data_IF_299289892563
#
_entry.id   IF_299289892563
#
_cell.length_a   1.000
_cell.length_b   1.000
_cell.length_c   1.000
_cell.angle_alpha   90.00
_cell.angle_beta   90.00
_cell.angle_gamma   90.00
#
_symmetry.space_group_name_H-M   'P 1'
#
loop_
_entity.id
_entity.type
_entity.pdbx_description
1 polymer ?
#
# COMPACT_ATOMS: atom_id res chain seq x y z
N UNK A 1 -5.41 -16.38 22.51
CA UNK A 1 -5.98 -15.39 21.50
C UNK A 1 -6.81 -16.07 21.46
N UNK A 2 -8.60 -15.54 21.04
CA UNK A 2 -9.43 -16.32 20.56
C UNK A 2 -8.97 -16.59 19.20
N UNK A 3 -9.36 -17.31 18.52
CA UNK A 3 -9.25 -18.25 17.34
C UNK A 3 -8.09 -18.21 17.03
N UNK A 4 -6.70 -18.50 18.11
CA UNK A 4 -5.64 -19.45 17.51
C UNK A 4 -5.66 -20.19 16.83
N UNK A 5 -6.35 -21.13 17.97
CA UNK A 5 -6.33 -23.06 17.48
C UNK A 5 -6.47 -23.00 15.89
N UNK A 6 -7.61 -21.88 15.43
CA UNK A 6 -8.38 -22.70 14.44
C UNK A 6 -7.49 -21.92 13.36
N UNK A 7 -6.80 -20.98 13.34
CA UNK A 7 -5.66 -19.94 11.93
C UNK A 7 -4.96 -21.48 11.27
N UNK A 8 -5.20 -21.32 10.09
CA UNK A 8 -4.08 -22.03 9.03
C UNK A 8 -2.89 -21.48 9.30
N UNK A 9 -1.72 -21.47 10.18
CA UNK A 9 -0.27 -20.68 10.15
C UNK A 9 0.24 -21.54 9.23
N UNK A 10 -0.11 -22.46 8.07
CA UNK A 10 0.86 -23.00 7.19
C UNK A 10 0.53 -21.75 6.37
N UNK A 11 -0.28 -21.40 5.90
CA UNK A 11 -0.95 -19.87 5.04
C UNK A 11 0.30 -18.99 5.75
N UNK A 12 0.27 -18.49 6.46
CA UNK A 12 1.10 -17.44 7.69
C UNK A 12 2.81 -17.93 7.28
N UNK A 13 3.06 -18.95 7.20
CA UNK A 13 4.37 -19.26 7.52
C UNK A 13 5.50 -18.83 6.59
N UNK A 14 5.10 -18.71 4.66
CA UNK A 14 5.99 -18.24 4.06
C UNK A 14 6.25 -16.63 4.14
N UNK A 15 4.97 -15.94 5.03
CA UNK A 15 5.38 -14.84 4.87
C UNK A 15 6.56 -14.46 6.37
N UNK A 16 6.13 -15.20 7.22
CA UNK A 16 7.10 -15.23 8.49
C UNK A 16 8.64 -15.55 7.97
N UNK A 17 9.64 -16.55 6.95
CA UNK A 17 10.16 -16.58 6.46
C UNK A 17 10.84 -15.42 5.55
N UNK A 18 9.67 -15.05 4.71
CA UNK A 18 10.42 -13.37 4.31
C UNK A 18 10.42 -12.41 5.46
N UNK A 19 9.68 -12.36 6.32
CA UNK A 19 10.44 -11.32 7.36
C UNK A 19 11.94 -11.30 8.09
N UNK A 20 12.43 -13.19 8.23
CA UNK A 20 13.45 -13.34 9.09
C UNK A 20 14.52 -13.22 7.64
N UNK A 21 14.44 -13.04 6.30
CA UNK A 21 14.84 -12.72 5.14
C UNK A 21 14.62 -11.14 5.07
N UNK A 22 14.67 -10.25 5.14
CA UNK A 22 13.78 -8.45 5.41
C UNK A 22 14.78 -7.95 6.56
N UNK A 23 14.58 -9.05 7.54
CA UNK A 23 15.42 -8.63 8.36
C UNK A 23 17.23 -8.69 8.91
N UNK A 24 17.33 -9.69 7.85
CA UNK A 24 19.01 -9.96 8.30
C UNK A 24 19.73 -8.68 7.73
N UNK A 25 20.74 -8.43 8.32
CA UNK A 25 21.78 -7.13 8.53
C UNK A 25 20.98 -5.84 8.93
N UNK A 26 19.46 -5.88 9.12
CA UNK A 26 18.90 -4.38 9.98
C UNK A 26 19.48 -4.43 11.10
N UNK A 27 19.61 -3.27 11.59
CA UNK A 27 19.89 -2.76 13.40
C UNK A 27 19.51 -3.94 14.23
N UNK A 28 17.96 -4.31 14.05
CA UNK A 28 16.87 -5.00 14.81
C UNK A 28 17.55 -6.68 14.42
N UNK A 29 18.33 -6.93 13.63
CA UNK A 29 18.31 -8.47 13.97
C UNK A 29 18.86 -8.93 14.85
N UNK A 30 20.03 -9.05 15.52
CA UNK A 30 20.43 -9.43 17.05
C UNK A 30 19.31 -9.85 18.05
N UNK A 31 18.44 -9.44 18.15
CA UNK A 31 16.66 -9.65 18.66
C UNK A 31 16.11 -10.67 17.82
N UNK A 32 15.94 -11.01 16.50
CA UNK A 32 15.53 -11.68 15.69
C UNK A 32 16.00 -12.82 15.19
N UNK A 33 17.58 -13.22 15.10
CA UNK A 33 18.23 -14.42 14.46
C UNK A 33 17.69 -15.68 15.44
N UNK A 34 17.45 -15.20 17.23
CA UNK A 34 17.52 -17.17 17.41
C UNK A 34 15.94 -17.18 16.89
N UNK A 35 15.02 -16.51 16.66
CA UNK A 35 13.80 -17.26 16.30
C UNK A 35 13.60 -18.24 14.56
N UNK A 36 14.62 -16.79 13.80
CA UNK A 36 14.81 -17.28 12.85
C UNK A 36 15.42 -18.34 12.19
N UNK A 37 16.94 -18.47 13.12
CA UNK A 37 17.78 -19.84 13.10
C UNK A 37 16.29 -21.05 13.43
N UNK A 38 16.14 -20.85 14.65
CA UNK A 38 14.70 -21.95 14.88
C UNK A 38 13.35 -22.20 13.81
N UNK A 39 13.24 -21.49 12.85
CA UNK A 39 12.65 -21.06 11.81
C UNK A 39 13.14 -22.23 10.85
N UNK A 40 14.47 -22.56 10.26
CA UNK A 40 14.58 -23.42 9.59
C UNK A 40 14.88 -24.88 9.96
N UNK A 41 14.92 -25.16 11.19
CA UNK A 41 14.53 -26.20 11.96
C UNK A 41 13.38 -26.69 11.38
N UNK A 42 12.67 -26.47 11.80
CA UNK A 42 10.84 -26.73 11.23
C UNK A 42 11.09 -27.42 10.05
N UNK A 43 11.50 -26.83 8.98
CA UNK A 43 11.38 -27.24 7.83
C UNK A 43 12.11 -28.39 6.92
N UNK A 44 13.26 -28.29 8.29
CA UNK A 44 14.30 -29.43 7.82
C UNK A 44 13.84 -30.92 8.15
N UNK A 45 12.28 -31.04 8.61
CA UNK A 45 12.19 -32.69 9.26
C UNK A 45 11.45 -33.13 7.97
N UNK A 46 11.76 -33.16 6.74
CA UNK A 46 11.65 -33.93 5.72
C UNK A 46 10.16 -33.88 5.33
N UNK A 47 9.40 -33.04 5.69
CA UNK A 47 8.27 -32.49 4.60
C UNK A 47 7.59 -31.05 4.88
N UNK A 48 7.08 -30.64 4.49
CA UNK A 48 5.98 -29.38 4.30
C UNK A 48 5.56 -29.19 6.09
N UNK A 49 5.98 -27.76 6.81
CA UNK A 49 5.70 -27.65 8.09
C UNK A 49 4.05 -27.65 8.02
N UNK A 50 3.92 -28.57 9.14
CA UNK A 50 2.44 -28.14 9.97
C UNK A 50 1.81 -27.39 10.16
N UNK A 51 0.47 -27.05 10.50
CA UNK A 51 0.04 -25.70 11.20
C UNK A 51 0.29 -26.39 12.58
N UNK A 52 0.73 -27.37 12.91
CA UNK A 52 0.74 -28.13 14.41
C UNK A 52 2.18 -27.67 14.73
N UNK A 53 3.18 -27.83 14.30
CA UNK A 53 4.34 -27.79 14.24
C UNK A 53 4.89 -26.32 14.09
N UNK A 54 4.61 -25.42 13.29
CA UNK A 54 4.56 -24.19 13.13
C UNK A 54 3.36 -23.50 14.35
N UNK A 55 2.04 -23.80 15.19
CA UNK A 55 1.92 -23.40 16.13
C UNK A 55 2.98 -23.41 16.88
N UNK A 56 3.61 -24.56 17.33
CA UNK A 56 4.43 -24.92 18.51
C UNK A 56 5.76 -23.99 18.61
N UNK A 57 6.49 -23.57 17.08
CA UNK A 57 7.34 -22.74 16.80
C UNK A 57 7.08 -21.24 17.74
N UNK A 58 5.99 -20.90 16.95
CA UNK A 58 5.30 -19.78 17.44
C UNK A 58 5.05 -19.46 19.05
N UNK A 59 4.42 -20.63 19.75
CA UNK A 59 3.90 -20.14 21.35
C UNK A 59 5.90 -20.92 21.95
N UNK A 60 6.76 -20.98 21.46
CA UNK A 60 8.08 -21.40 21.98
C UNK A 60 8.35 -20.08 21.93
N UNK A 61 8.91 -19.61 20.92
CA UNK A 61 9.70 -18.50 20.62
C UNK A 61 9.21 -17.17 20.69
N UNK A 62 7.99 -17.13 20.90
CA UNK A 62 7.07 -15.23 20.55
C UNK A 62 6.33 -15.31 21.96
N UNK A 63 6.37 -14.33 22.73
CA UNK A 63 5.58 -14.31 23.55
C UNK A 63 4.64 -12.91 22.98
N UNK A 64 3.14 -13.17 23.56
CA UNK A 64 2.13 -12.12 22.61
C UNK A 64 1.83 -11.11 23.68
N UNK A 65 1.68 -9.48 23.21
CA UNK A 65 1.64 -8.54 23.75
C UNK A 65 0.05 -8.13 23.17
N UNK A 66 -0.36 -7.68 24.54
CA UNK A 66 -1.80 -6.89 23.39
C UNK A 66 -1.55 -5.34 23.07
N UNK A 67 -1.77 -5.06 21.75
CA UNK A 67 -1.59 -3.78 21.87
C UNK A 67 -2.78 -3.01 21.84
N UNK A 68 -2.62 -1.82 22.82
CA UNK A 68 -3.21 -0.41 23.42
C UNK A 68 -3.30 0.82 22.86
N UNK A 69 -4.14 1.37 22.99
CA UNK A 69 -4.12 2.98 22.22
C UNK A 69 -3.54 3.60 23.44
N UNK A 70 -3.15 4.82 23.60
CA UNK A 70 -2.31 5.81 24.58
C UNK A 70 -3.58 5.73 25.55
N UNK A 71 -5.16 6.13 25.47
CA UNK A 71 -6.36 5.89 26.31
C UNK A 71 -6.23 4.57 26.86
N UNK A 72 -5.95 3.58 27.06
CA UNK A 72 -5.99 2.34 27.43
C UNK A 72 -7.10 1.70 26.46
N UNK A 73 -7.53 1.77 25.72
CA UNK A 73 -8.97 1.25 24.53
C UNK A 73 -8.01 0.37 24.14
N UNK A 74 -8.58 -1.18 23.83
CA UNK A 74 -8.22 -1.88 22.96
C UNK A 74 -8.49 -2.16 21.38
N UNK A 75 -9.36 -1.01 21.08
CA UNK A 75 -10.20 -1.06 20.22
C UNK A 75 -9.34 -0.28 18.52
N UNK A 76 -8.97 -0.95 17.66
CA UNK A 76 -8.48 -0.38 16.78
C UNK A 76 -8.88 -0.49 15.05
N UNK A 77 -8.42 0.56 14.14
CA UNK A 77 -9.15 0.51 12.27
C UNK A 77 -8.34 0.01 12.04
N UNK A 78 -8.69 -1.38 11.16
CA UNK A 78 -8.35 -2.32 10.25
C UNK A 78 -8.74 -1.72 8.57
N UNK A 79 -8.11 -1.57 7.97
CA UNK A 79 -8.58 -1.33 6.15
C UNK A 79 -7.96 -2.27 5.67
N UNK A 80 -8.05 -2.64 4.00
CA UNK A 80 -8.07 -3.27 3.38
C UNK A 80 -7.04 -2.34 2.24
N UNK A 81 -5.57 -3.04 1.33
CA UNK A 81 -4.89 -2.35 0.50
C UNK A 81 -4.96 -3.94 -0.46
N UNK A 82 -4.47 -3.42 -1.65
CA UNK A 82 -4.34 -4.46 -2.54
C UNK A 82 -3.47 -4.33 -3.83
N UNK A 83 -3.33 -4.77 -4.33
CA UNK A 83 -2.47 -4.93 -5.85
C UNK A 83 -2.80 -4.80 -6.90
N UNK A 84 -3.20 -3.49 -7.41
CA UNK A 84 -4.49 -3.37 -8.43
C UNK A 84 -3.79 -3.97 -10.10
N UNK A 85 -4.68 -4.28 -10.44
CA UNK A 85 -3.72 -5.07 -12.16
C UNK A 85 -4.91 -4.27 -12.89
N UNK A 86 -4.72 -3.08 -13.91
CA UNK A 86 -4.71 -2.08 -14.61
C UNK A 86 -4.75 -2.86 -16.33
N UNK A 87 -5.31 -2.61 -17.10
CA UNK A 87 -5.00 -2.58 -18.67
C UNK A 87 -4.30 -1.41 -19.35
N UNK A 88 -3.32 -1.45 -20.07
CA UNK A 88 -2.37 -0.77 -20.54
C UNK A 88 -1.58 -1.08 -21.66
N UNK A 89 -1.16 0.28 -22.05
CA UNK A 89 0.10 0.05 -23.45
C UNK A 89 1.43 1.01 -22.86
N UNK A 90 2.50 0.83 -23.57
CA UNK A 90 3.48 1.57 -24.03
C UNK A 90 3.21 2.89 -24.49
N UNK A 91 2.49 2.82 -25.26
CA UNK A 91 1.81 4.17 -26.23
C UNK A 91 0.58 4.43 -26.12
N UNK A 92 0.23 5.58 -26.10
CA UNK A 92 -0.99 6.39 -26.19
C UNK A 92 -1.93 5.86 -27.27
N UNK A 93 -3.12 5.17 -26.99
CA UNK A 93 -3.81 4.87 -27.81
C UNK A 93 -5.63 5.05 -27.96
N UNK A 94 -6.76 4.63 -28.28
CA UNK A 94 -7.77 4.91 -28.01
C UNK A 94 -8.13 4.46 -26.67
N UNK A 95 -7.96 3.34 -26.04
CA UNK A 95 -8.19 2.57 -25.16
C UNK A 95 -7.27 3.13 -24.55
N UNK A 96 -5.92 2.63 -24.43
CA UNK A 96 -5.17 3.25 -23.09
C UNK A 96 -4.85 4.48 -23.63
N UNK A 97 -5.42 5.79 -22.90
CA UNK A 97 -5.64 6.71 -22.96
C UNK A 97 -5.16 7.88 -21.63
N UNK A 98 -4.87 7.59 -20.78
CA UNK A 98 -4.72 7.69 -18.88
C UNK A 98 -3.37 7.80 -18.37
N UNK A 99 -2.69 8.92 -18.72
CA UNK A 99 -1.02 8.65 -18.21
C UNK A 99 -0.76 8.30 -16.99
N UNK A 100 -0.30 7.45 -16.76
CA UNK A 100 0.75 6.87 -15.96
C UNK A 100 1.82 7.58 -15.87
N UNK A 101 2.01 8.61 -14.76
CA UNK A 101 3.41 9.40 -14.76
C UNK A 101 4.26 8.70 -13.33
N UNK A 102 5.69 8.99 -14.11
CA UNK A 102 6.37 9.36 -13.18
C UNK A 102 7.53 10.48 -12.67
N UNK A 103 8.09 10.56 -11.75
CA UNK A 103 8.46 11.78 -11.03
C UNK A 103 9.08 12.89 -12.11
N UNK A 104 8.23 13.96 -12.04
CA UNK A 104 8.81 15.48 -12.67
C UNK A 104 10.36 15.57 -12.38
N UNK A 105 11.10 16.11 -13.23
CA UNK A 105 12.63 16.50 -13.00
C UNK A 105 12.40 17.55 -12.39
N UNK A 106 11.69 18.21 -12.35
CA UNK A 106 11.41 19.83 -11.17
C UNK A 106 10.41 19.91 -10.14
N UNK A 107 10.04 18.32 -9.62
CA UNK A 107 9.49 18.21 -8.49
C UNK A 107 10.88 18.15 -7.49
N UNK A 108 10.21 19.47 -6.18
CA UNK A 108 11.80 19.38 -5.08
C UNK A 108 11.41 18.85 -4.13
N UNK A 109 11.82 17.91 -3.23
CA UNK A 109 11.91 17.55 -2.01
C UNK A 109 12.21 18.58 -1.19
N UNK A 110 11.59 18.87 -0.14
CA UNK A 110 11.56 20.49 0.49
C UNK A 110 11.81 19.98 2.15
N UNK A 111 13.11 19.10 2.64
CA UNK A 111 13.52 19.06 4.24
C UNK A 111 14.29 20.25 4.76
N UNK A 112 13.49 21.21 5.17
CA UNK A 112 13.32 22.46 6.26
C UNK A 112 12.59 22.08 7.97
N UNK A 113 12.58 21.13 8.33
CA UNK A 113 11.94 20.63 9.26
C UNK A 113 12.78 20.68 10.40
N UNK A 114 13.98 20.90 10.25
CA UNK A 114 15.60 21.49 11.09
C UNK A 114 14.94 22.82 11.58
N UNK A 115 14.88 23.80 10.79
CA UNK A 115 14.48 25.49 10.90
C UNK A 115 13.32 25.58 10.84
N UNK A 116 12.30 24.82 10.18
CA UNK A 116 11.26 25.52 10.50
C UNK A 116 9.93 24.38 11.22
N UNK A 117 10.53 23.92 12.35
CA UNK A 117 9.68 22.35 13.08
C UNK A 117 8.38 22.60 12.51
N UNK A 118 7.51 23.37 12.37
CA UNK A 118 5.66 22.99 11.88
C UNK A 118 5.81 22.05 10.46
N UNK A 119 7.21 22.39 9.86
CA UNK A 119 7.47 20.83 8.60
C UNK A 119 8.03 19.62 9.24
N UNK A 120 8.29 19.54 10.49
CA UNK A 120 9.55 18.06 10.96
C UNK A 120 7.96 17.10 10.33
N UNK A 121 8.27 16.13 10.12
CA UNK A 121 7.45 14.99 9.25
C UNK A 121 6.60 14.88 8.38
N UNK A 122 6.41 16.66 7.69
CA UNK A 122 5.42 16.36 6.60
C UNK A 122 6.24 16.29 5.44
N UNK A 123 5.46 15.55 4.48
CA UNK A 123 5.65 15.43 3.00
C UNK A 123 5.90 16.55 2.27
N UNK A 124 7.14 17.55 2.68
CA UNK A 124 6.18 18.93 1.43
C UNK A 124 7.19 19.08 -0.17
N UNK A 125 6.11 19.48 -0.77
CA UNK A 125 7.41 19.55 -2.11
C UNK A 125 6.68 20.82 -2.84
N UNK A 126 7.93 21.54 -3.37
CA UNK A 126 7.73 22.40 -4.51
C UNK A 126 8.11 22.27 -5.72
N UNK A 127 8.43 23.68 -6.36
CA UNK A 127 8.89 23.92 -7.60
C UNK A 127 9.56 25.43 -7.52
N UNK A 128 10.69 25.32 -8.66
CA UNK A 128 11.06 26.62 -8.53
C UNK A 128 10.31 27.70 -9.68
N UNK A 129 10.13 28.57 -9.63
CA UNK A 129 9.34 29.85 -10.29
C UNK A 129 10.71 31.27 -9.74
N UNK A 130 11.45 31.55 -10.97
CA UNK A 130 12.37 32.23 -10.87
C UNK A 130 13.11 31.81 -9.56
N UNK A 131 13.07 32.42 -9.07
CA UNK A 131 14.28 32.54 -7.64
C UNK A 131 13.14 32.25 -6.42
N UNK A 132 12.34 31.71 -6.59
CA UNK A 132 11.09 31.23 -5.69
C UNK A 132 11.01 29.59 -5.55
N UNK A 133 10.67 29.19 -4.66
CA UNK A 133 9.87 27.69 -4.25
C UNK A 133 8.65 27.89 -3.89
N UNK A 134 7.70 27.67 -4.47
CA UNK A 134 6.00 27.47 -5.00
C UNK A 134 5.93 25.90 -4.54
N UNK A 135 4.29 25.82 -3.98
CA UNK A 135 4.08 24.21 -4.05
C UNK A 135 3.81 23.82 -5.64
N UNK A 136 3.91 22.19 -5.53
CA UNK A 136 4.36 21.72 -6.76
C UNK A 136 2.65 21.44 -7.32
N UNK A 137 2.52 21.37 -8.24
CA UNK A 137 1.39 20.77 -8.93
C UNK A 137 0.23 20.38 -8.46
N UNK A 138 -1.16 20.63 -8.62
CA UNK A 138 -2.28 20.09 -7.68
C UNK A 138 -2.67 18.68 -8.57
N UNK A 139 -3.02 18.18 -8.63
CA UNK A 139 -3.51 16.90 -9.72
C UNK A 139 -4.38 17.38 -11.06
N UNK A 140 -5.39 18.31 -10.66
CA UNK A 140 -6.05 18.89 -11.96
C UNK A 140 -5.06 19.83 -12.73
N UNK A 141 -4.03 20.35 -11.89
CA UNK A 141 -2.90 21.05 -13.02
C UNK A 141 -2.28 19.91 -13.85
N UNK A 142 -1.66 18.65 -13.11
CA UNK A 142 -1.40 17.82 -13.57
C UNK A 142 -2.12 17.15 -15.02
N UNK A 143 -3.34 16.93 -13.98
CA UNK A 143 -3.91 16.39 -15.62
C UNK A 143 -4.63 17.64 -16.88
N UNK A 144 -4.63 18.68 -16.47
CA UNK A 144 -4.83 19.87 -18.01
C UNK A 144 -3.68 19.78 -18.49
N UNK A 145 -2.29 19.34 -17.96
CA UNK A 145 -1.60 19.72 -18.54
C UNK A 145 -0.89 20.92 -18.96
N UNK A 146 -1.60 21.85 -17.75
CA UNK A 146 -1.33 23.30 -17.84
C UNK A 146 -0.13 23.73 -18.12
N UNK A 147 0.89 23.26 -17.05
CA UNK A 147 1.89 23.47 -17.05
C UNK A 147 3.37 22.62 -17.73
N UNK A 148 3.24 21.62 -18.33
CA UNK A 148 3.72 20.56 -19.00
C UNK A 148 3.62 19.44 -18.44
N UNK A 149 3.79 18.43 -19.18
CA UNK A 149 3.77 17.15 -19.17
C UNK A 149 4.91 16.04 -18.02
N UNK A 150 4.54 15.84 -16.98
CA UNK A 150 5.36 14.61 -16.26
C UNK A 150 5.28 13.60 -17.26
N UNK A 151 6.63 12.74 -17.04
CA UNK A 151 7.20 11.93 -17.78
C UNK A 151 6.16 10.52 -18.11
N UNK A 152 5.86 10.36 -18.78
CA UNK A 152 4.65 8.92 -19.22
C UNK A 152 5.35 7.71 -18.71
N UNK A 153 5.36 7.11 -18.26
CA UNK A 153 5.97 5.85 -17.83
C UNK A 153 4.69 4.67 -18.87
N UNK A 154 3.46 4.65 -18.66
CA UNK A 154 2.66 3.49 -19.23
C UNK A 154 1.61 4.41 -19.48
N UNK A 155 0.69 4.20 -19.95
CA UNK A 155 -0.73 5.11 -20.51
C UNK A 155 -1.81 3.50 -19.99
N UNK A 156 -2.90 3.70 -19.35
CA UNK A 156 -4.05 2.81 -19.03
C UNK A 156 -4.89 3.37 -19.64
N UNK A 157 -6.28 2.39 -19.35
CA UNK A 157 -7.16 3.08 -20.21
C UNK A 157 -8.35 3.26 -19.32
N UNK A 158 -8.83 3.10 -17.71
CA UNK A 158 -9.57 3.72 -17.24
C UNK A 158 -8.32 4.19 -15.99
N UNK A 159 -9.34 5.79 -15.81
CA UNK A 159 -9.13 6.90 -14.96
C UNK A 159 -9.21 6.70 -13.37
N UNK A 160 -10.35 5.58 -13.26
CA UNK A 160 -10.74 5.55 -11.82
C UNK A 160 -10.28 4.33 -11.38
N UNK A 161 -9.42 3.20 -11.87
CA UNK A 161 -8.56 2.05 -11.97
C UNK A 161 -7.19 2.65 -11.54
N UNK A 162 -6.91 3.96 -12.66
CA UNK A 162 -5.35 4.82 -12.36
C UNK A 162 -5.52 5.97 -11.00
N UNK A 163 -6.32 6.31 -10.28
CA UNK A 163 -6.88 6.77 -9.11
C UNK A 163 -6.42 6.67 -7.97
N UNK A 164 -7.02 5.00 -8.04
CA UNK A 164 -7.46 3.71 -7.09
C UNK A 164 -5.59 3.20 -7.00
N UNK A 165 -5.18 2.63 -8.25
CA UNK A 165 -3.84 2.80 -7.97
C UNK A 165 -2.90 3.59 -7.33
N UNK A 166 -2.95 4.68 -7.67
CA UNK A 166 -2.42 6.03 -6.60
C UNK A 166 -2.68 6.27 -5.53
N UNK A 167 -4.07 5.58 -4.55
CA UNK A 167 -4.40 5.59 -3.34
C UNK A 167 -3.25 3.85 -2.79
N UNK A 168 -3.38 3.20 -3.47
CA UNK A 168 -2.66 1.85 -3.23
C UNK A 168 -0.98 2.21 -3.21
N UNK A 169 -0.47 2.96 -4.23
CA UNK A 169 0.59 3.29 -3.89
C UNK A 169 1.72 2.35 -4.94
N UNK A 170 0.89 0.80 -5.50
CA UNK A 170 1.71 -0.30 -6.46
C UNK A 170 0.78 -0.84 -7.20
N UNK A 171 0.73 -1.40 -7.71
CA UNK A 171 -0.34 -2.07 -8.74
C UNK A 171 0.55 -2.62 -10.08
N UNK A 172 0.25 -2.77 -10.66
CA UNK A 172 0.18 -3.88 -12.34
C UNK A 172 -0.16 -3.57 -13.62
N UNK A 173 0.06 -3.31 -14.24
CA UNK A 173 -0.37 -2.96 -15.71
C UNK A 173 -0.03 -4.60 -16.27
N UNK A 174 -1.27 -4.98 -17.62
CA UNK A 174 -1.20 -5.73 -18.39
C UNK A 174 -1.04 -5.03 -19.82
N UNK A 175 0.24 -5.25 -20.77
CA UNK A 175 0.15 -5.36 -21.77
C UNK A 175 -0.79 -5.94 -23.29
N UNK A 176 -0.77 -5.59 -24.10
CA UNK A 176 -1.71 -5.79 -25.05
C UNK A 176 -0.99 -6.98 -25.46
N UNK A 177 0.49 -7.37 -25.38
CA UNK A 177 1.27 -8.50 -25.52
C UNK A 177 0.97 -9.56 -24.80
N UNK A 178 0.27 -9.49 -23.42
CA UNK A 178 0.47 -10.48 -22.16
C UNK A 178 1.26 -9.92 -20.91
N UNK A 179 2.74 -9.13 -21.37
CA UNK A 179 3.03 -9.50 -20.49
C UNK A 179 2.78 -8.09 -19.78
N UNK A 180 3.44 -8.20 -18.43
CA UNK A 180 2.70 -7.71 -16.70
C UNK A 180 4.05 -6.92 -16.54
N UNK A 181 4.05 -5.28 -16.30
CA UNK A 181 4.72 -4.60 -16.16
C UNK A 181 4.41 -4.01 -14.39
N UNK A 182 5.18 -4.52 -13.56
CA UNK A 182 5.14 -3.82 -12.04
C UNK A 182 5.00 -2.13 -11.86
N UNK A 183 4.93 -1.50 -11.18
CA UNK A 183 4.80 -0.30 -11.00
C UNK A 183 4.36 0.01 -9.42
N UNK A 184 5.13 0.88 -8.91
CA UNK A 184 5.45 0.96 -7.28
C UNK A 184 5.49 3.08 -7.14
N UNK A 185 5.13 2.70 -5.90
CA UNK A 185 5.40 4.64 -5.28
C UNK A 185 6.56 5.29 -5.67
N UNK A 186 6.70 6.00 -6.50
CA UNK A 186 8.36 7.32 -6.36
C UNK A 186 7.84 8.30 -5.37
N UNK A 187 7.60 8.77 -5.68
CA UNK A 187 7.06 10.19 -5.01
C UNK A 187 5.95 10.30 -5.16
N UNK A 188 5.56 11.69 -4.55
CA UNK A 188 4.13 12.60 -4.65
C UNK A 188 4.12 13.87 -4.72
N UNK A 189 3.04 14.59 -4.84
CA UNK A 189 3.39 15.95 -5.15
C UNK A 189 3.09 16.73 -4.50
N UNK A 190 3.03 16.17 -3.07
CA UNK A 190 2.54 17.01 -1.08
C UNK A 190 1.65 17.56 -1.03
N UNK A 191 0.71 17.72 -2.00
CA UNK A 191 -0.65 18.28 -1.32
C UNK A 191 -1.48 17.03 -0.11
N UNK A 192 -2.54 17.74 0.41
CA UNK A 192 -3.66 16.64 1.26
C UNK A 192 -3.95 15.83 0.42
N UNK A 193 -4.19 14.40 0.93
CA UNK A 193 -5.34 13.59 0.39
C UNK A 193 -6.92 14.58 0.90
N UNK A 194 -7.55 13.91 -0.35
CA UNK A 194 -9.07 14.13 0.22
C UNK A 194 -9.92 13.27 -0.47
N UNK A 195 -10.77 12.64 0.73
CA UNK A 195 -11.96 11.49 -0.28
C UNK A 195 -12.75 11.80 -1.07
N UNK A 196 -12.83 11.18 -2.41
CA UNK A 196 -13.64 11.57 -2.74
C UNK A 196 -15.21 10.62 -2.84
N UNK A 197 -15.28 9.81 -1.90
CA UNK A 197 -15.97 8.97 -1.17
C UNK A 197 -17.01 9.79 -0.44
N UNK A 198 -16.27 10.80 0.59
CA UNK A 198 -16.74 11.75 1.70
C UNK A 198 -17.56 12.56 0.53
N UNK A 199 -17.00 13.51 -0.20
CA UNK A 199 -17.22 14.53 -1.30
C UNK A 199 -18.75 13.69 -1.95
N UNK A 200 -18.91 12.68 -2.43
CA UNK A 200 -19.91 12.35 -2.92
C UNK A 200 -21.43 12.10 -1.83
N UNK A 201 -20.95 11.53 -0.59
CA UNK A 201 -21.49 11.78 0.10
C UNK A 201 -21.95 13.23 0.88
N UNK A 202 -21.29 14.12 1.20
CA UNK A 202 -21.59 15.61 1.46
C UNK A 202 -22.71 16.07 0.00
N UNK A 203 -22.05 15.66 -1.19
CA UNK A 203 -23.00 15.73 -2.19
C UNK A 203 -24.71 15.46 -2.41
N UNK A 204 -24.77 14.47 -1.65
CA UNK A 204 -25.99 13.45 -1.74
C UNK A 204 -26.16 12.56 -2.55
N UNK A 205 -25.24 12.21 -3.37
CA UNK A 205 -24.79 11.26 -4.44
C UNK A 205 -24.40 9.83 -4.36
N UNK A 206 -23.74 9.30 -2.83
CA UNK A 206 -23.87 8.15 -2.81
C UNK A 206 -24.09 7.95 -0.72
N UNK A 207 -24.65 6.96 -0.81
CA UNK A 207 -24.80 6.94 0.56
C UNK A 207 -23.72 6.41 1.26
N UNK A 208 -23.25 6.60 2.92
CA UNK A 208 -22.11 6.08 3.59
C UNK A 208 -21.66 4.80 3.39
N UNK A 209 -23.01 3.99 3.47
CA UNK A 209 -22.83 2.58 3.38
C UNK A 209 -22.27 2.12 1.68
N UNK A 210 -22.18 2.91 1.05
CA UNK A 210 -21.97 2.38 -0.51
C UNK A 210 -20.98 3.50 -1.41
N UNK A 211 -20.07 4.18 -0.20
CA UNK A 211 -19.01 4.91 -0.24
C UNK A 211 -17.92 3.97 -0.08
N UNK A 212 -17.98 2.77 -1.06
CA UNK A 212 -16.87 1.85 -0.85
C UNK A 212 -15.74 2.18 -2.45
N UNK A 213 -14.59 1.11 -3.21
CA UNK A 213 -14.67 1.29 -3.94
C UNK A 213 -15.83 0.94 -5.20
N UNK A 214 -16.13 -0.04 -5.08
CA UNK A 214 -17.04 -0.38 -6.29
C UNK A 214 -18.33 0.24 -6.18
N UNK A 215 -18.79 0.79 -5.25
CA UNK A 215 -20.07 2.05 -5.45
C UNK A 215 -19.77 2.99 -5.86
N UNK A 216 -18.19 3.59 -5.53
CA UNK A 216 -17.80 4.87 -6.37
C UNK A 216 -17.34 4.60 -8.30
N UNK A 217 -17.09 3.28 -8.29
CA UNK A 217 -16.69 2.89 -9.93
C UNK A 217 -18.51 2.57 -10.09
N UNK A 218 -19.13 2.26 -9.58
CA UNK A 218 -20.78 2.36 -10.02
C UNK A 218 -21.57 3.84 -10.60
N UNK A 219 -21.05 4.72 -9.39
CA UNK A 219 -21.44 6.22 -9.82
C UNK A 219 -20.15 6.42 -11.11
N UNK A 220 -19.08 6.41 -11.22
CA UNK A 220 -18.72 7.13 -12.23
C UNK A 220 -18.63 6.56 -13.52
N UNK A 221 -19.32 5.35 -13.81
CA UNK A 221 -20.08 4.87 -14.80
C UNK A 221 -21.29 5.67 -15.56
N UNK A 222 -22.05 5.70 -13.97
CA UNK A 222 -23.16 6.35 -13.85
C UNK A 222 -22.77 7.87 -14.94
N UNK A 223 -22.30 8.50 -14.28
CA UNK A 223 -21.93 9.87 -14.37
C UNK A 223 -20.30 10.34 -15.12
N UNK A 224 -20.14 10.18 -16.20
CA UNK A 224 -18.99 10.29 -17.06
C UNK A 224 -18.45 11.89 -16.64
N UNK A 225 -19.13 12.46 -16.92
CA UNK A 225 -19.22 13.93 -17.29
C UNK A 225 -18.83 14.68 -15.97
N UNK A 226 -19.08 14.13 -15.02
CA UNK A 226 -18.61 14.64 -13.35
C UNK A 226 -17.62 14.01 -13.36
N UNK A 227 -16.91 12.89 -13.64
CA UNK A 227 -15.81 12.09 -13.30
C UNK A 227 -14.21 12.88 -12.73
N UNK A 228 -14.86 13.81 -14.02
CA UNK A 228 -12.99 14.56 -13.90
C UNK A 228 -13.01 15.87 -13.03
N UNK A 229 -14.00 16.30 -12.78
CA UNK A 229 -14.27 17.12 -11.64
C UNK A 229 -14.18 16.33 -9.95
N UNK A 230 -14.78 15.02 -9.64
CA UNK A 230 -14.79 14.26 -8.84
C UNK A 230 -13.77 14.09 -8.62
N UNK A 231 -13.03 13.85 -9.66
CA UNK A 231 -11.45 12.94 -9.46
C UNK A 231 -10.18 14.36 -8.92
N UNK A 232 -10.35 15.41 -9.54
CA UNK A 232 -9.62 16.77 -9.17
C UNK A 232 -10.44 17.70 -7.97
N UNK A 233 -11.33 16.85 -7.08
CA UNK A 233 -11.30 16.92 -5.72
C UNK A 233 -9.88 16.70 -4.88
N UNK A 234 -9.92 15.91 -5.20
CA UNK A 234 -8.49 14.88 -4.66
C UNK A 234 -7.37 15.89 -5.43
N UNK A 235 -6.56 16.71 -4.24
CA UNK A 235 -5.24 17.43 -5.40
C UNK A 235 -4.17 16.79 -4.81
N UNK A 236 -4.21 15.53 -4.02
CA UNK A 236 -2.90 14.61 -4.00
C UNK A 236 -2.57 13.65 -5.16
N UNK A 237 -1.69 13.80 -5.89
CA UNK A 237 -1.10 13.50 -6.71
C UNK A 237 -0.01 11.99 -6.37
N UNK A 238 -0.01 10.84 -7.17
CA UNK A 238 1.05 9.73 -6.72
C UNK A 238 2.06 9.32 -8.14
N UNK A 239 3.48 9.73 -7.97
CA UNK A 239 4.20 9.40 -9.02
C UNK A 239 4.28 7.77 -9.07
N UNK A 240 5.12 7.64 -10.26
CA UNK A 240 5.30 5.83 -10.25
C UNK A 240 6.96 5.85 -10.83
N UNK A 241 7.54 4.57 -10.59
CA UNK A 241 9.00 4.21 -11.08
C UNK A 241 8.11 2.41 -11.73
N UNK A 242 8.57 1.89 -12.67
CA UNK A 242 8.53 0.40 -13.43
C UNK A 242 9.62 0.11 -11.78
N UNK A 243 9.36 -1.44 -11.33
CA UNK A 243 10.03 -2.48 -10.63
C UNK A 243 10.52 -3.20 -11.43
N UNK A 244 11.89 -3.86 -11.16
CA UNK A 244 12.57 -4.48 -11.86
C UNK A 244 12.16 -6.24 -11.71
N UNK A 245 12.21 -6.48 -13.22
CA UNK A 245 11.49 -8.17 -12.92
C UNK A 245 12.27 -9.26 -12.08
N UNK A 246 12.81 -8.89 -10.93
CA UNK A 246 13.58 -9.50 -10.54
C UNK A 246 12.01 -10.30 -9.14
N UNK A 247 10.88 -9.58 -9.00
CA UNK A 247 10.12 -10.41 -8.19
C UNK A 247 9.63 -11.56 -9.88
N UNK A 248 8.85 -12.98 -9.44
CA UNK A 248 8.16 -13.41 -9.84
C UNK A 248 6.60 -13.01 -10.24
N UNK A 249 6.01 -12.92 -11.26
CA UNK A 249 4.61 -13.09 -11.50
C UNK A 249 3.83 -13.17 -10.32
N UNK A 250 4.35 -14.07 -9.85
CA UNK A 250 3.72 -14.72 -8.50
C UNK A 250 3.54 -14.32 -7.46
N UNK A 251 4.48 -13.60 -6.98
CA UNK A 251 4.90 -12.34 -6.15
C UNK A 251 4.42 -11.47 -5.66
N UNK A 252 3.78 -10.50 -4.69
CA UNK A 252 3.02 -9.73 -4.42
C UNK A 252 3.75 -8.41 -4.57
N UNK A 253 3.69 -7.47 -4.43
CA UNK A 253 4.69 -6.10 -3.85
C UNK A 253 5.16 -5.91 -2.97
N UNK A 254 7.09 -5.31 -3.48
CA UNK A 254 7.69 -5.42 -2.29
C UNK A 254 7.50 -4.26 -1.42
N UNK A 255 7.00 -4.94 0.41
CA UNK A 255 6.61 -3.91 1.16
C UNK A 255 7.68 -3.04 2.11
N UNK A 256 8.09 -2.05 2.56
CA UNK A 256 9.06 -1.65 3.74
C UNK A 256 9.47 -1.97 4.19
N UNK A 257 9.63 -3.30 4.25
CA UNK A 257 10.74 -4.54 4.87
C UNK A 257 11.52 -4.89 3.70
N UNK A 258 11.27 -5.07 2.43
CA UNK A 258 11.84 -5.06 1.43
C UNK A 258 12.01 -6.39 0.82
N UNK A 259 10.78 -7.01 1.25
CA UNK A 259 10.25 -8.27 0.77
C UNK A 259 8.70 -8.70 0.59
N UNK A 260 8.54 -9.50 -1.02
CA UNK A 260 7.43 -9.72 -1.15
C UNK A 260 5.87 -9.95 -0.25
N UNK A 261 4.85 -9.08 -0.50
CA UNK A 261 4.16 -9.12 0.44
C UNK A 261 3.44 -10.70 -0.07
N UNK A 262 2.80 -11.18 1.03
CA UNK A 262 1.78 -11.96 0.76
C UNK A 262 0.41 -11.64 1.27
N UNK A 263 -0.09 -12.25 0.10
CA UNK A 263 -1.80 -11.79 -0.09
C UNK A 263 -2.35 -12.50 1.54
N UNK A 264 -3.08 -11.83 1.94
CA UNK A 264 -4.14 -12.12 3.30
C UNK A 264 -3.27 -12.22 4.45
N UNK A 265 -1.84 -12.59 4.63
CA UNK A 265 -0.91 -12.43 5.31
C UNK A 265 0.08 -11.63 5.62
N UNK A 266 0.13 -11.01 5.39
CA UNK A 266 0.77 -9.09 5.89
C UNK A 266 0.14 -8.47 5.98
N UNK A 267 0.37 -7.16 6.62
CA UNK A 267 -0.24 -5.94 6.89
C UNK A 267 0.80 -5.04 7.10
N UNK A 268 0.07 -3.71 6.60
CA UNK A 268 1.10 -2.72 6.74
C UNK A 268 0.55 -1.74 7.89
N UNK A 269 1.78 -1.61 8.85
CA UNK A 269 1.36 -0.78 10.14
C UNK A 269 2.26 0.39 10.80
N UNK A 270 2.27 0.96 11.51
CA UNK A 270 3.04 2.70 12.32
C UNK A 270 4.46 1.55 13.16
N UNK A 271 5.75 1.63 11.98
CA UNK A 271 6.93 0.99 12.82
C UNK A 271 7.20 1.78 14.22
N UNK A 272 6.39 2.65 14.65
CA UNK A 272 6.66 3.54 16.04
C UNK A 272 6.14 2.38 17.03
N UNK A 273 4.92 1.57 17.14
CA UNK A 273 4.11 0.79 17.77
C UNK A 273 4.49 -0.59 17.49
N UNK A 274 4.35 -1.22 16.24
CA UNK A 274 5.02 -2.10 15.67
C UNK A 274 5.77 -2.29 14.93
N UNK A 275 7.15 -3.31 15.50
CA UNK A 275 8.11 -3.46 14.52
C UNK A 275 8.21 -3.93 13.23
N UNK A 276 8.69 -3.44 12.26
CA UNK A 276 8.91 -3.80 10.94
C UNK A 276 9.24 -5.52 11.03
N UNK A 277 8.68 -6.99 10.52
CA UNK A 277 9.03 -8.45 10.90
C UNK A 277 8.48 -8.60 11.72
N UNK A 278 7.59 -8.16 12.80
CA UNK A 278 6.66 -8.70 13.65
C UNK A 278 5.53 -9.93 12.93
N UNK A 279 5.13 -10.82 13.91
CA UNK A 279 4.38 -11.61 14.03
C UNK A 279 3.20 -10.67 14.48
N UNK A 280 1.66 -10.65 13.74
CA UNK A 280 0.52 -10.06 14.71
C UNK A 280 -0.01 -10.62 14.15
N UNK A 281 -1.23 -11.48 15.43
CA UNK A 281 -2.56 -11.87 15.76
C UNK A 281 -3.53 -10.93 15.03
N UNK A 282 -3.85 -10.84 14.26
CA UNK A 282 -5.11 -10.24 13.63
C UNK A 282 -6.40 -10.46 14.15
N UNK A 283 -7.71 -9.94 14.95
CA UNK A 283 -8.56 -10.26 15.66
C UNK A 283 -9.55 -8.91 15.12
N UNK A 284 -10.83 -9.42 14.01
CA UNK A 284 -11.75 -8.16 13.23
C UNK A 284 -12.84 -9.22 12.66
N UNK A 285 -13.52 -8.32 11.31
CA UNK A 285 -14.26 -9.10 11.34
C UNK A 285 -13.80 -8.83 9.80
N UNK A 286 -14.59 -9.32 8.57
CA UNK A 286 -14.41 -9.29 7.07
C UNK A 286 -15.16 -8.34 6.84
N UNK A 287 -14.59 -7.27 5.69
CA UNK A 287 -15.03 -6.20 5.50
C UNK A 287 -16.41 -6.14 5.48
N UNK A 288 -17.40 -5.12 5.73
CA UNK A 288 -19.02 -4.88 5.55
C UNK A 288 -19.76 -6.40 5.64
N UNK A 289 -19.17 -6.83 6.65
CA UNK A 289 -19.75 -7.98 7.73
C UNK A 289 -19.25 -8.63 8.68
N UNK A 290 -20.63 -8.91 9.59
CA UNK A 290 -20.09 -9.69 11.10
C UNK A 290 -18.75 -11.35 10.75
N UNK A 291 -18.72 -11.42 10.18
CA UNK A 291 -18.32 -12.69 9.70
C UNK A 291 -16.67 -12.54 10.45
N UNK A 292 -16.34 -13.15 11.62
CA UNK A 292 -14.77 -13.29 12.06
C UNK A 292 -13.49 -13.32 10.77
N UNK A 293 -13.11 -12.43 11.06
CA UNK A 293 -11.23 -12.52 10.68
C UNK A 293 -10.36 -12.55 11.80
N UNK A 294 -9.44 -13.88 11.51
CA UNK A 294 -8.49 -14.09 13.22
C UNK A 294 -7.99 -14.83 12.64
N UNK A 295 -6.43 -14.56 12.26
CA UNK A 295 -5.06 -14.86 11.96
C UNK A 295 -3.81 -13.92 12.05
N UNK A 296 -3.08 -15.33 11.87
CA UNK A 296 -1.61 -14.59 11.85
C UNK A 296 -1.47 -14.17 10.58
N UNK A 297 -0.35 -12.75 10.78
CA UNK A 297 -0.36 -11.67 10.02
C UNK A 297 1.22 -11.53 10.39
N UNK A 298 1.80 -11.04 9.31
CA UNK A 298 3.54 -10.34 9.65
C UNK A 298 3.21 -8.58 9.26
N UNK A 299 3.82 -7.83 9.93
CA UNK A 299 4.08 -6.84 9.87
C UNK A 299 5.16 -6.49 8.91
N UNK A 300 4.86 -6.37 7.37
CA UNK A 300 5.94 -6.11 6.74
C UNK A 300 6.05 -5.04 5.55
N UNK A 301 5.26 -4.11 5.61
CA UNK A 301 4.73 -2.96 5.54
C UNK A 301 4.66 -1.56 6.48
N UNK A 302 4.79 -0.24 5.64
CA UNK A 302 3.98 0.73 6.22
C UNK A 302 2.77 1.41 5.42
N UNK A 303 2.35 2.07 6.00
CA UNK A 303 1.64 3.53 5.52
C UNK A 303 1.90 4.81 5.64
N UNK A 304 1.12 5.67 4.82
CA UNK A 304 2.03 7.12 4.78
C UNK A 304 1.69 7.91 5.55
#
# INVERSE_FOLDING_TARGET
MPGWAEDDLAAAWPAFQQSCRGLAGKPQWPAWRPACEAAKVVDAKGGPATAATIRRFFETQFQPYVAVNPDGNRDGLVTGYYEPLLAGARTRGEKARFPLHGVPKDLLTIELGDVIPELKGKRVRGRLVGNKVVPYYSRADIVDHAKGTPPVLLWVDDPIELFFLQIQGSGRVRLPSGDMVRVGYADQNGHPYQSIGRVLIERGELLASEASMQGIQAWARANPAKLDELLNSNPSYVFFRELSPRLSPEEGPLGALGVPLLAERTIAVDPRSIPLGAPVFLATTRPNSEVPLRRLVMAQDTGG
#
